data_IF_136285547941
#
_entry.id   IF_136285547941
#
_cell.length_a   1.000
_cell.length_b   1.000
_cell.length_c   1.000
_cell.angle_alpha   90.00
_cell.angle_beta   90.00
_cell.angle_gamma   90.00
#
_symmetry.space_group_name_H-M   'P 1'
#
loop_
_entity.id
_entity.type
_entity.pdbx_description
1 polymer ?
#
# COMPACT_ATOMS: atom_id res chain seq x y z
N UNK A 1 -20.36 -5.98 -0.59
CA UNK A 1 -19.81 -4.47 -0.67
C UNK A 1 -20.26 -4.16 -2.11
N UNK A 2 -20.94 -2.90 -2.44
CA UNK A 2 -20.66 -2.67 -3.89
C UNK A 2 -19.85 -1.65 -4.33
N UNK A 3 -19.32 -2.20 -5.61
CA UNK A 3 -18.20 -1.60 -6.34
C UNK A 3 -17.74 -0.13 -5.67
N UNK A 4 -19.15 0.79 -6.08
CA UNK A 4 -18.70 2.07 -5.60
C UNK A 4 -18.97 2.43 -3.98
N UNK A 5 -18.89 1.54 -3.04
CA UNK A 5 -18.21 1.47 -1.86
C UNK A 5 -17.20 1.07 -2.07
N UNK A 6 -16.63 0.65 -2.48
CA UNK A 6 -14.84 -0.33 -2.55
C UNK A 6 -14.26 0.57 -2.91
N UNK A 7 -14.61 1.24 -3.81
CA UNK A 7 -14.04 2.69 -4.44
C UNK A 7 -13.54 3.47 -3.58
N UNK A 8 -15.03 4.20 -2.97
CA UNK A 8 -14.84 5.39 -1.32
C UNK A 8 -13.98 4.69 -0.47
N UNK A 9 -13.78 3.52 -0.42
CA UNK A 9 -12.80 2.80 0.79
C UNK A 9 -11.14 2.98 0.66
N UNK A 10 -11.52 3.01 -0.99
CA UNK A 10 -10.14 2.99 -1.45
C UNK A 10 -9.41 4.18 -1.90
N UNK A 11 -10.32 4.95 -1.83
CA UNK A 11 -10.13 6.61 -1.79
C UNK A 11 -9.72 7.22 -0.57
N UNK A 12 -10.53 6.89 1.14
CA UNK A 12 -10.33 6.95 1.71
C UNK A 12 -8.59 6.08 2.23
N UNK A 13 -8.45 4.82 1.66
CA UNK A 13 -7.53 4.87 2.15
C UNK A 13 -6.00 5.20 1.63
N UNK A 14 -6.14 5.71 0.62
CA UNK A 14 -5.07 6.47 -0.36
C UNK A 14 -5.25 7.85 0.32
N UNK A 15 -5.87 8.38 0.36
CA UNK A 15 -6.07 9.68 1.30
C UNK A 15 -5.37 10.11 2.72
N UNK A 16 -5.48 8.44 3.82
CA UNK A 16 -5.02 8.24 4.78
C UNK A 16 -3.45 8.06 4.37
N UNK A 17 -2.81 7.71 3.48
CA UNK A 17 -1.70 7.24 2.92
C UNK A 17 -1.07 8.47 2.60
N UNK A 18 -1.44 9.81 1.69
CA UNK A 18 -1.04 10.88 1.28
C UNK A 18 -0.93 11.61 2.76
N UNK A 19 -1.92 11.67 3.48
CA UNK A 19 -1.90 12.30 5.12
C UNK A 19 -1.19 11.85 5.89
N UNK A 20 -0.56 10.70 5.70
CA UNK A 20 0.74 10.03 6.87
C UNK A 20 1.91 10.78 6.01
N UNK A 21 2.19 11.06 4.91
CA UNK A 21 2.99 11.94 4.36
C UNK A 21 3.45 12.95 4.47
N UNK A 22 2.59 13.76 5.13
CA UNK A 22 2.17 14.90 5.47
C UNK A 22 2.34 14.73 6.77
N UNK A 23 2.71 14.09 7.40
CA UNK A 23 2.96 13.63 9.29
C UNK A 23 4.43 13.65 9.25
N UNK A 24 5.23 13.01 7.73
CA UNK A 24 6.07 12.76 7.88
C UNK A 24 7.04 13.88 7.59
N UNK A 25 6.69 15.08 6.73
CA UNK A 25 7.08 16.46 6.63
C UNK A 25 7.25 17.26 7.28
N UNK A 26 5.81 17.01 8.41
CA UNK A 26 5.98 17.82 9.28
C UNK A 26 6.86 17.59 11.02
N UNK A 27 7.16 16.25 10.49
CA UNK A 27 7.88 15.50 11.95
C UNK A 27 9.36 15.69 11.59
N UNK A 28 9.68 16.23 10.09
CA UNK A 28 10.99 16.08 9.91
C UNK A 28 11.91 14.96 9.32
N UNK A 29 10.77 13.97 8.77
CA UNK A 29 11.15 12.34 8.83
C UNK A 29 13.19 12.46 8.25
N UNK A 30 13.02 12.87 7.08
CA UNK A 30 14.60 12.98 6.45
C UNK A 30 16.10 13.67 7.84
N UNK A 31 15.45 14.13 8.84
CA UNK A 31 16.18 14.46 9.63
C UNK A 31 16.54 12.98 10.77
N UNK A 32 15.38 12.63 10.99
CA UNK A 32 15.24 11.55 12.34
C UNK A 32 15.63 10.24 11.77
N UNK A 33 14.71 9.28 11.18
CA UNK A 33 14.44 7.60 11.32
C UNK A 33 15.20 7.59 9.46
N UNK A 34 14.83 8.69 8.77
CA UNK A 34 15.53 9.23 7.62
C UNK A 34 15.59 7.95 6.31
N UNK A 35 16.65 7.79 5.96
CA UNK A 35 16.50 6.54 4.75
C UNK A 35 15.84 5.45 5.10
N UNK A 36 16.15 5.09 6.21
CA UNK A 36 15.83 3.37 6.63
C UNK A 36 14.50 3.34 6.74
N UNK A 37 13.52 4.82 7.31
CA UNK A 37 11.95 4.59 7.26
C UNK A 37 11.13 4.56 6.09
N UNK A 38 12.01 5.74 5.22
CA UNK A 38 11.19 5.60 4.21
C UNK A 38 12.02 4.65 3.29
N UNK A 39 12.71 4.21 3.62
CA UNK A 39 13.02 2.98 2.44
C UNK A 39 11.65 1.84 2.19
N UNK A 40 11.29 1.60 3.77
CA UNK A 40 10.33 0.95 4.40
C UNK A 40 8.92 0.86 3.95
N UNK A 41 8.81 2.04 3.78
CA UNK A 41 7.38 3.08 2.51
C UNK A 41 7.58 2.36 1.47
N UNK A 42 8.65 2.73 0.89
CA UNK A 42 8.51 1.92 -0.54
C UNK A 42 8.79 0.75 -0.86
N UNK A 43 8.73 -0.64 -0.04
CA UNK A 43 9.19 -1.96 0.14
C UNK A 43 6.99 -1.99 0.16
N UNK A 44 6.72 -1.60 1.13
CA UNK A 44 4.92 -1.62 1.45
C UNK A 44 4.22 -1.03 0.19
N UNK A 45 4.98 0.02 -0.41
CA UNK A 45 4.00 0.25 -1.52
C UNK A 45 4.38 -0.46 -3.04
N UNK A 46 5.52 -1.08 -2.94
CA UNK A 46 5.71 -1.91 -3.99
C UNK A 46 5.31 -3.22 -3.34
N UNK A 47 5.21 -3.71 -2.53
CA UNK A 47 3.89 -4.97 -2.56
C UNK A 47 2.41 -4.49 -2.53
N UNK A 48 1.84 -3.74 -1.96
CA UNK A 48 0.69 -3.78 -2.41
C UNK A 48 0.68 -3.22 -3.56
N UNK A 49 1.31 -2.10 -4.54
CA UNK A 49 1.26 -2.39 -5.80
C UNK A 49 1.21 -3.64 -6.57
N UNK A 50 2.29 -4.20 -6.14
CA UNK A 50 2.13 -5.82 -7.22
C UNK A 50 1.18 -6.56 -6.81
N UNK A 51 0.27 -6.78 -5.84
CA UNK A 51 -1.05 -7.00 -5.49
C UNK A 51 -2.18 -6.40 -6.30
N UNK A 52 -2.09 -4.94 -6.63
CA UNK A 52 -2.91 -4.48 -7.31
C UNK A 52 -3.14 -4.83 -8.59
N UNK A 53 -1.45 -5.04 -9.49
CA UNK A 53 -1.38 -5.20 -10.42
C UNK A 53 -1.77 -6.88 -10.78
N UNK A 54 -1.45 -7.44 -9.57
CA UNK A 54 -2.24 -8.74 -10.21
C UNK A 54 -3.39 -8.78 -10.03
N UNK A 55 -4.15 -8.04 -8.97
CA UNK A 55 -5.97 -8.25 -8.94
C UNK A 55 -6.52 -7.56 -10.53
N UNK A 56 -5.42 -6.73 -10.83
CA UNK A 56 -6.04 -5.89 -12.27
C UNK A 56 -5.54 -6.87 -13.32
N UNK A 57 -4.72 -7.92 -13.58
CA UNK A 57 -4.44 -8.52 -14.49
C UNK A 57 -5.28 -9.77 -14.55
N UNK A 58 -4.89 -10.78 -13.56
CA UNK A 58 -5.15 -12.29 -13.38
C UNK A 58 -6.18 -12.48 -12.96
N UNK A 59 -7.35 -13.82 -13.16
CA UNK A 59 -8.78 -13.65 -12.30
C UNK A 59 -8.73 -14.38 -11.31
N UNK A 60 -9.28 -14.26 -10.40
CA UNK A 60 -9.48 -14.24 -8.71
C UNK A 60 -9.47 -15.51 -8.80
N UNK A 61 -8.46 -16.80 -8.64
CA UNK A 61 -9.10 -17.94 -8.30
C UNK A 61 -8.45 -18.06 -6.99
N UNK A 62 -8.20 -19.23 -6.01
CA UNK A 62 -7.85 -19.87 -5.25
C UNK A 62 -5.62 -19.73 -4.82
N UNK A 63 -5.74 -19.85 -5.81
CA UNK A 63 -4.13 -19.49 -5.87
C UNK A 63 -3.76 -18.37 -6.04
N UNK A 64 -4.06 -16.94 -6.54
CA UNK A 64 -4.25 -15.88 -6.40
C UNK A 64 -4.35 -15.40 -5.37
N UNK A 65 -5.39 -15.60 -4.58
CA UNK A 65 -6.10 -15.40 -3.49
C UNK A 65 -4.99 -15.64 -1.95
N UNK A 66 -4.15 -16.74 -2.13
CA UNK A 66 -3.17 -17.09 -1.79
C UNK A 66 -2.42 -16.79 -1.95
N UNK A 67 -1.70 -15.85 -3.24
CA UNK A 67 -0.72 -15.15 -3.24
C UNK A 67 -0.88 -14.04 -2.90
N UNK A 68 -1.92 -13.19 -2.97
CA UNK A 68 -2.67 -11.83 -2.51
C UNK A 68 -2.67 -12.06 -1.02
N UNK A 69 -2.94 -12.92 -0.37
CA UNK A 69 -2.90 -13.08 0.99
C UNK A 69 -1.54 -12.89 1.59
N UNK A 70 -0.43 -13.81 0.53
CA UNK A 70 0.90 -13.34 1.08
C UNK A 70 1.76 -12.51 1.14
N UNK A 71 0.94 -11.51 0.50
CA UNK A 71 1.48 -10.11 0.13
C UNK A 71 1.04 -9.63 1.03
N UNK A 72 -0.11 -8.84 1.54
CA UNK A 72 -0.92 -8.59 2.15
C UNK A 72 -0.27 -9.17 4.09
N UNK A 73 -0.52 -10.27 3.80
CA UNK A 73 0.85 -10.42 5.03
C UNK A 73 1.63 -9.73 5.45
N UNK A 74 2.83 -9.90 3.91
CA UNK A 74 4.08 -9.34 4.33
C UNK A 74 4.14 -7.58 4.24
N UNK A 75 2.98 -7.01 3.94
CA UNK A 75 2.58 -6.05 3.73
C UNK A 75 2.61 -5.45 5.23
N UNK A 76 1.66 -6.50 6.16
CA UNK A 76 1.44 -5.94 7.68
C UNK A 76 2.72 -5.97 8.31
N UNK A 77 3.70 -7.26 7.80
CA UNK A 77 4.97 -7.47 8.97
C UNK A 77 5.96 -6.24 8.35
N UNK A 78 6.22 -5.53 7.01
CA UNK A 78 6.87 -4.46 7.49
C UNK A 78 5.96 -3.08 7.39
N UNK A 79 5.22 -2.70 7.63
CA UNK A 79 4.21 -1.85 8.15
C UNK A 79 4.64 -1.78 10.28
N UNK A 80 4.41 -2.97 10.78
CA UNK A 80 4.90 -3.21 11.84
C UNK A 80 6.53 -3.20 12.08
N UNK A 81 7.34 -3.54 11.46
CA UNK A 81 8.40 -2.93 10.98
C UNK A 81 9.36 -1.57 10.95
N UNK A 82 8.37 -0.74 10.34
CA UNK A 82 8.34 0.55 10.36
C UNK A 82 7.78 1.16 11.36
N UNK A 83 6.98 1.21 12.09
CA UNK A 83 6.46 1.48 13.02
C UNK A 83 7.34 1.55 14.56
N UNK A 84 8.18 -0.03 14.57
CA UNK A 84 8.78 -0.12 15.44
C UNK A 84 10.50 0.56 15.17
N UNK A 85 10.81 0.93 14.21
CA UNK A 85 11.54 1.69 13.94
C UNK A 85 11.72 3.00 13.83
N UNK A 86 10.60 3.41 13.76
CA UNK A 86 9.61 4.64 13.89
C UNK A 86 10.23 5.16 15.46
N UNK A 87 9.50 4.12 15.99
CA UNK A 87 9.12 4.67 17.50
C UNK A 87 10.14 4.89 18.51
N UNK A 88 11.47 4.06 18.01
CA UNK A 88 12.40 4.24 18.93
C UNK A 88 13.26 5.17 18.13
N UNK A 89 12.94 6.12 17.68
CA UNK A 89 13.48 7.22 16.68
C UNK A 89 12.74 8.31 16.58
N UNK A 90 11.99 8.64 16.46
CA UNK A 90 10.97 10.04 16.44
C UNK A 90 9.51 10.14 16.99
N UNK A 91 9.05 11.24 17.45
CA UNK A 91 7.63 11.60 17.97
C UNK A 91 6.90 10.92 17.05
N UNK A 92 6.14 9.74 17.26
CA UNK A 92 4.67 9.63 16.08
C UNK A 92 3.59 10.07 17.03
N UNK A 93 2.82 11.13 15.92
CA UNK A 93 1.86 11.99 16.69
C UNK A 93 0.30 10.78 16.39
N UNK A 94 -0.35 11.15 17.56
CA UNK A 94 -1.57 11.16 17.15
C UNK A 94 -2.05 10.79 16.36
N UNK A 95 -2.72 11.57 15.81
CA UNK A 95 -2.98 11.62 13.91
C UNK A 95 -2.64 10.32 12.95
N UNK A 96 -1.00 10.50 13.35
CA UNK A 96 -0.45 9.51 12.57
C UNK A 96 -0.58 7.88 12.81
N UNK A 97 -1.24 7.40 14.43
CA UNK A 97 -1.61 6.81 14.58
C UNK A 97 -2.97 6.15 13.71
N UNK A 98 -3.61 7.10 14.08
CA UNK A 98 -5.15 7.06 13.34
C UNK A 98 -4.73 6.82 12.18
N UNK A 99 -4.08 7.69 11.25
CA UNK A 99 -3.79 6.99 9.51
C UNK A 99 -3.33 5.62 9.53
N UNK A 100 -2.38 5.47 10.45
CA UNK A 100 -1.48 3.68 10.29
C UNK A 100 -2.91 3.04 10.61
N UNK A 101 -3.89 3.10 11.77
CA UNK A 101 -5.06 2.08 11.82
C UNK A 101 -5.72 1.74 10.45
N UNK A 102 -5.96 2.78 9.65
CA UNK A 102 -6.59 2.87 8.11
C UNK A 102 -5.44 2.33 7.30
N UNK A 103 -4.28 2.19 7.12
CA UNK A 103 -3.39 2.01 6.38
C UNK A 103 -2.87 0.40 6.33
N UNK A 104 -3.35 -0.32 8.12
CA UNK A 104 -3.07 -1.34 8.31
C UNK A 104 -4.13 -2.49 7.95
N UNK A 105 -5.92 -1.19 7.96
CA UNK A 105 -6.97 -2.70 7.86
C UNK A 105 -7.40 -2.15 6.67
N UNK A 106 -7.21 -1.25 5.46
CA UNK A 106 -7.52 -1.32 4.41
C UNK A 106 -6.98 -2.50 3.10
N UNK A 107 -5.22 -2.95 3.53
CA UNK A 107 -5.14 -3.91 2.40
C UNK A 107 -6.11 -5.32 2.68
N UNK A 108 -6.33 -5.90 4.32
CA UNK A 108 -7.04 -6.68 4.40
C UNK A 108 -8.61 -6.80 3.86
N UNK A 109 -9.06 -5.52 3.91
CA UNK A 109 -10.52 -5.01 3.41
C UNK A 109 -10.75 -5.74 2.01
N UNK A 110 -9.34 -4.74 1.16
CA UNK A 110 -9.49 -5.26 -0.39
C UNK A 110 -9.34 -6.46 -0.83
N UNK A 111 -8.62 -7.52 0.03
CA UNK A 111 -8.33 -8.89 0.06
C UNK A 111 -9.67 -9.66 0.17
N UNK A 112 -10.33 -9.43 1.22
CA UNK A 112 -11.71 -9.51 1.67
C UNK A 112 -12.67 -9.44 0.67
N UNK A 113 -12.66 -8.01 0.29
CA UNK A 113 -13.15 -7.45 -1.12
C UNK A 113 -13.11 -8.51 -2.36
N UNK A 114 -12.35 -9.25 -2.50
CA UNK A 114 -12.07 -9.46 -4.18
C UNK A 114 -12.00 -11.00 -3.45
N UNK A 115 -11.79 -11.37 -2.46
CA UNK A 115 -12.62 -12.88 -2.49
C UNK A 115 -14.36 -12.87 -2.32
N UNK A 116 -14.80 -11.61 -1.65
CA UNK A 116 -16.49 -11.96 -1.64
C UNK A 116 -16.77 -11.95 -3.14
N UNK A 117 -16.17 -11.44 -4.14
CA UNK A 117 -16.20 -11.57 -5.95
C UNK A 117 -16.07 -12.77 -6.58
N UNK A 118 -15.41 -14.03 -6.19
CA UNK A 118 -14.86 -15.29 -6.22
C UNK A 118 -15.85 -15.36 -6.48
N UNK A 119 -16.02 -16.56 -8.01
CA UNK A 119 -16.97 -17.15 -8.55
C UNK A 119 -16.47 -18.86 -7.83
N UNK A 120 -17.86 -19.44 -7.52
CA UNK A 120 -17.96 -20.91 -6.95
C UNK A 120 -16.94 -21.94 -7.56
N UNK A 121 -16.88 -21.62 -9.19
CA UNK A 121 -16.25 -22.83 -9.36
C UNK A 121 -14.22 -22.25 -10.06
N UNK A 122 -14.17 -20.95 -9.06
CA UNK A 122 -13.21 -20.20 -8.77
C UNK A 122 -11.96 -20.87 -7.20
N UNK A 123 -13.03 -21.76 -6.66
CA UNK A 123 -12.20 -22.06 -5.38
C UNK A 123 -11.38 -23.38 -5.75
N UNK A 124 -11.88 -24.10 -7.14
CA UNK A 124 -10.65 -24.95 -6.86
C UNK A 124 -9.12 -24.38 -7.12
N UNK A 125 -8.32 -25.44 -6.65
CA UNK A 125 -6.40 -25.50 -7.62
C UNK A 125 -6.60 -25.44 -8.21
N UNK A 126 -6.58 -24.27 -9.35
CA UNK A 126 -6.34 -24.36 -11.18
C UNK A 126 -5.21 -23.29 -11.20
N UNK A 127 -5.12 -23.08 -12.73
CA UNK A 127 -4.06 -22.43 -13.71
C UNK A 127 -4.05 -20.95 -12.68
N UNK A 128 -3.23 -20.42 -13.11
CA UNK A 128 -2.86 -18.93 -12.70
C UNK A 128 -3.29 -18.38 -14.09
N UNK A 129 -4.37 -17.61 -14.19
CA UNK A 129 -5.01 -17.39 -15.45
C UNK A 129 -5.23 -15.73 -15.74
N UNK A 130 -4.67 -15.05 -17.18
CA UNK A 130 -5.50 -14.08 -17.06
C UNK A 130 -6.86 -13.30 -16.99
N UNK A 131 -7.52 -12.15 -16.28
CA UNK A 131 -8.62 -11.99 -16.36
C UNK A 131 -9.17 -11.58 -17.84
N UNK A 132 -10.29 -12.66 -17.78
CA UNK A 132 -10.94 -12.68 -19.09
C UNK A 132 -12.72 -12.08 -18.50
N UNK A 133 -13.39 -10.94 -18.91
CA UNK A 133 -12.65 -10.12 -20.31
C UNK A 133 -11.00 -9.40 -19.29
N UNK A 134 -10.27 -8.39 -20.03
CA UNK A 134 -9.44 -7.78 -19.38
C UNK A 134 -9.84 -6.64 -18.84
N UNK A 135 -9.68 -6.19 -17.51
CA UNK A 135 -9.63 -4.87 -16.50
C UNK A 135 -9.79 -3.57 -17.86
N UNK A 136 -11.08 -2.95 -17.44
CA UNK A 136 -11.16 -1.72 -18.67
C UNK A 136 -9.89 -0.59 -18.19
N UNK A 137 -9.71 0.14 -19.41
CA UNK A 137 -8.67 1.28 -19.61
C UNK A 137 -9.29 2.11 -18.05
N UNK A 138 -10.71 2.62 -17.83
CA UNK A 138 -11.09 3.65 -16.81
C UNK A 138 -10.67 2.71 -15.95
N UNK A 139 -10.44 1.45 -15.15
CA UNK A 139 -10.36 0.65 -14.09
C UNK A 139 -8.64 0.95 -13.62
N UNK A 140 -8.28 0.64 -14.85
CA UNK A 140 -6.30 0.92 -14.45
C UNK A 140 -6.45 2.37 -13.93
N UNK A 141 -6.81 3.16 -15.02
CA UNK A 141 -6.34 4.40 -14.93
C UNK A 141 -6.97 5.19 -13.12
N UNK A 142 -8.28 4.90 -12.80
CA UNK A 142 -8.86 5.23 -11.90
C UNK A 142 -8.47 4.10 -10.13
N UNK A 143 -7.48 3.28 -10.74
CA UNK A 143 -6.82 2.95 -9.55
C UNK A 143 -5.41 3.58 -9.75
N UNK A 144 -4.53 3.50 -10.91
CA UNK A 144 -3.44 3.56 -10.91
C UNK A 144 -2.99 5.01 -10.54
N UNK A 145 -3.77 6.04 -10.79
CA UNK A 145 -3.11 7.61 -11.23
C UNK A 145 -3.67 8.05 -10.11
N UNK A 146 -4.54 8.08 -9.18
CA UNK A 146 -4.42 8.33 -7.49
C UNK A 146 -3.47 7.73 -6.64
N UNK A 147 -3.51 6.36 -6.92
CA UNK A 147 -2.22 5.70 -6.54
C UNK A 147 -1.06 6.25 -5.99
N UNK A 148 -0.39 6.61 -7.51
CA UNK A 148 0.18 7.29 -7.58
C UNK A 148 0.72 8.64 -7.40
N UNK A 149 -0.33 9.15 -7.42
CA UNK A 149 -0.42 11.01 -7.29
C UNK A 149 -0.23 11.29 -5.39
N UNK A 150 -1.40 10.58 -4.89
CA UNK A 150 -1.44 10.75 -3.41
C UNK A 150 -0.05 9.74 -2.53
N UNK A 151 0.34 8.51 -2.98
CA UNK A 151 1.26 7.74 -2.29
C UNK A 151 2.42 7.54 -3.22
N UNK A 152 2.70 7.75 -4.49
CA UNK A 152 3.45 6.64 -5.09
C UNK A 152 4.66 8.15 -5.02
N UNK A 153 4.22 8.99 -5.29
CA UNK A 153 5.27 10.63 -5.97
C UNK A 153 5.77 10.74 -4.51
N UNK A 154 4.85 10.85 -3.59
CA UNK A 154 5.49 11.52 -2.06
C UNK A 154 6.20 10.54 -1.40
N UNK A 155 6.05 9.23 -1.65
CA UNK A 155 6.99 8.43 -1.37
C UNK A 155 8.08 8.24 -1.92
N UNK A 156 8.75 8.77 -3.06
CA UNK A 156 9.76 9.04 -3.56
C UNK A 156 10.72 10.49 -3.11
N UNK A 157 9.81 11.21 -3.00
CA UNK A 157 10.35 12.21 -3.11
C UNK A 157 11.10 12.47 -1.29
N UNK A 158 10.15 12.11 -0.39
CA UNK A 158 10.52 11.52 0.87
C UNK A 158 11.39 10.62 0.88
N UNK A 159 11.54 9.40 0.05
CA UNK A 159 12.90 8.54 -0.22
C UNK A 159 13.91 9.79 -0.41
N UNK A 160 13.96 10.67 -1.66
CA UNK A 160 15.18 11.43 -2.56
C UNK A 160 15.68 12.54 -1.79
N UNK A 161 14.55 13.06 -0.38
CA UNK A 161 15.02 13.72 0.17
C UNK A 161 15.83 13.32 1.78
N UNK A 162 15.01 11.93 2.24
CA UNK A 162 15.84 11.14 3.20
C UNK A 162 17.63 11.17 2.70
N UNK A 163 17.67 10.47 1.53
CA UNK A 163 18.89 10.01 1.38
C UNK A 163 19.57 11.89 0.89
N UNK A 164 19.53 12.80 0.50
CA UNK A 164 19.94 13.74 0.10
C UNK A 164 20.93 14.39 1.64
N UNK A 165 19.83 14.16 2.58
CA UNK A 165 20.33 14.48 4.19
C UNK A 165 21.42 13.31 4.28
N UNK A 166 21.24 12.02 3.98
CA UNK A 166 21.88 10.97 4.29
C UNK A 166 23.51 11.53 3.97
N UNK A 167 23.52 11.44 2.46
CA UNK A 167 24.88 11.90 1.68
C UNK A 167 25.05 13.32 2.75
N UNK A 168 24.75 14.99 2.85
CA UNK A 168 25.38 15.70 3.15
C UNK A 168 26.21 15.23 4.71
N UNK A 169 25.36 14.62 5.44
CA UNK A 169 26.12 14.09 6.34
C UNK A 169 27.29 13.74 6.73
N UNK A 170 28.08 13.04 5.31
CA UNK A 170 28.83 11.84 5.87
C UNK A 170 30.52 12.79 4.79
N UNK A 171 30.04 14.08 3.75
CA UNK A 171 30.69 14.68 3.58
C UNK A 171 31.34 15.82 5.13
#
# INVERSE_FOLDING_TARGET
MSDLLAYVVYLVWLAAGGLDFVCHRRTRLAYTSGVHESSLHLVQLALIGAGVLLWLTVAITLPVLCVLSSIVIAHAVVGYLDTRQAYARRDIRPIEQHLHSVLDIAPIAALCWAASGMQADSMSWSAIELRTPPASPNLWLGVLVPAVVLCGVPALLEFKQARAVALANRT
#
